data_IF_187679978867
#
_entry.id   IF_187679978867
#
_cell.length_a   1.000
_cell.length_b   1.000
_cell.length_c   1.000
_cell.angle_alpha   90.00
_cell.angle_beta   90.00
_cell.angle_gamma   90.00
#
_symmetry.space_group_name_H-M   'P 1'
#
loop_
_entity.id
_entity.type
_entity.pdbx_description
1 polymer ?
#
# COMPACT_ATOMS: atom_id res chain seq x y z
N UNK A 1 -22.35 -15.70 27.20
CA UNK A 1 -23.49 -15.33 26.01
C UNK A 1 -23.25 -14.67 24.83
N UNK A 2 -23.65 -16.22 23.47
CA UNK A 2 -23.00 -16.25 22.48
C UNK A 2 -24.01 -15.79 21.40
N UNK A 3 -23.97 -14.62 20.73
CA UNK A 3 -24.49 -14.31 19.85
C UNK A 3 -24.25 -14.85 17.86
N UNK A 4 -24.81 -15.91 17.54
CA UNK A 4 -24.08 -15.90 16.39
C UNK A 4 -24.64 -15.22 15.44
N UNK A 5 -24.35 -14.00 14.52
CA UNK A 5 -24.78 -13.62 13.32
C UNK A 5 -24.72 -14.74 12.07
N UNK A 6 -25.69 -15.18 12.16
CA UNK A 6 -25.75 -15.54 10.30
C UNK A 6 -25.29 -14.52 8.98
N UNK A 7 -24.29 -14.46 9.00
CA UNK A 7 -23.77 -13.86 7.92
C UNK A 7 -23.06 -15.27 7.25
N UNK A 8 -23.43 -15.64 6.08
CA UNK A 8 -23.11 -16.68 4.84
C UNK A 8 -21.15 -16.21 5.28
N UNK A 9 -20.35 -16.95 5.94
CA UNK A 9 -18.82 -16.70 4.99
C UNK A 9 -19.21 -17.36 4.01
N UNK A 10 -19.45 -16.84 2.68
CA UNK A 10 -19.17 -17.09 1.39
C UNK A 10 -17.32 -16.91 1.82
N UNK A 11 -16.68 -18.25 1.34
CA UNK A 11 -14.94 -17.91 1.14
C UNK A 11 -15.18 -17.27 -0.56
N UNK A 12 -14.59 -16.49 -0.17
CA UNK A 12 -13.64 -15.69 -1.64
C UNK A 12 -13.39 -16.74 -2.66
N UNK A 13 -14.78 -16.46 -4.00
CA UNK A 13 -14.22 -17.22 -5.21
C UNK A 13 -12.41 -17.15 -5.41
N UNK A 14 -12.48 -18.09 -6.07
CA UNK A 14 -10.84 -18.69 -6.33
C UNK A 14 -9.63 -17.02 -7.12
N UNK A 15 -10.92 -16.27 -7.94
CA UNK A 15 -10.64 -15.30 -8.55
C UNK A 15 -10.41 -14.14 -7.02
N UNK A 16 -11.31 -13.46 -6.45
CA UNK A 16 -11.57 -12.80 -4.98
C UNK A 16 -9.82 -13.41 -4.62
N UNK A 17 -9.67 -14.44 -4.08
CA UNK A 17 -8.61 -14.85 -3.58
C UNK A 17 -7.30 -13.78 -3.76
N UNK A 18 -7.09 -14.41 -5.37
CA UNK A 18 -5.85 -14.01 -5.98
C UNK A 18 -5.45 -12.32 -6.23
N UNK A 19 -6.66 -12.11 -6.46
CA UNK A 19 -7.01 -10.46 -6.06
C UNK A 19 -6.11 -9.86 -4.99
N UNK A 20 -6.60 -10.55 -3.75
CA UNK A 20 -6.59 -10.17 -2.06
C UNK A 20 -5.18 -10.34 -1.67
N UNK A 21 -4.57 -11.51 -2.65
CA UNK A 21 -2.89 -11.65 -2.57
C UNK A 21 -2.21 -11.06 -3.01
N UNK A 22 -2.47 -10.33 -3.90
CA UNK A 22 -1.51 -9.05 -4.85
C UNK A 22 -2.01 -8.10 -4.16
N UNK A 23 -3.00 -7.58 -3.98
CA UNK A 23 -2.79 -6.54 -3.08
C UNK A 23 -2.02 -6.15 -1.52
N UNK A 24 -2.19 -7.27 -0.63
CA UNK A 24 -1.71 -7.64 0.39
C UNK A 24 0.50 -8.05 0.03
N UNK A 25 0.69 -8.61 -1.10
CA UNK A 25 2.48 -8.22 -1.50
C UNK A 25 2.24 -6.68 -1.84
N UNK A 26 1.60 -6.27 -2.55
CA UNK A 26 1.95 -5.16 -3.28
C UNK A 26 2.01 -4.00 -1.80
N UNK A 27 1.05 -3.62 -1.03
CA UNK A 27 1.22 -3.12 0.06
C UNK A 27 2.17 -3.64 1.40
N UNK A 28 2.89 -4.92 1.52
CA UNK A 28 3.52 -5.18 2.16
C UNK A 28 5.28 -4.79 1.59
N UNK A 29 5.31 -4.50 0.03
CA UNK A 29 6.61 -4.20 -0.46
C UNK A 29 7.17 -2.80 -0.21
N UNK A 30 5.89 -2.10 -0.53
CA UNK A 30 5.35 -0.42 -0.26
C UNK A 30 5.66 -0.46 0.96
N UNK A 31 5.18 -0.53 1.91
CA UNK A 31 5.32 -0.53 3.62
C UNK A 31 6.88 -0.75 3.78
N UNK A 32 7.60 -1.76 3.35
CA UNK A 32 8.55 -2.26 3.59
C UNK A 32 9.91 -1.35 2.87
N UNK A 33 9.81 -1.04 1.87
CA UNK A 33 10.94 0.08 0.64
C UNK A 33 10.76 1.31 1.79
N UNK A 34 9.25 2.31 1.91
CA UNK A 34 9.33 3.08 2.86
C UNK A 34 9.92 3.04 3.82
N UNK A 35 9.69 2.13 4.99
CA UNK A 35 10.30 1.94 6.33
C UNK A 35 11.93 1.80 6.24
N UNK A 36 12.26 1.02 4.88
CA UNK A 36 13.85 0.68 5.46
C UNK A 36 14.87 2.00 4.52
N UNK A 37 14.02 3.00 4.64
CA UNK A 37 14.51 4.79 3.81
C UNK A 37 15.12 3.96 2.33
N UNK A 38 14.55 3.44 1.92
CA UNK A 38 15.21 2.87 0.62
C UNK A 38 14.71 3.72 -0.51
N UNK A 39 13.09 3.52 -0.23
CA UNK A 39 12.23 4.35 -1.09
C UNK A 39 11.58 3.39 -1.89
N UNK A 40 10.08 3.84 -2.60
CA UNK A 40 9.87 2.76 -3.27
C UNK A 40 9.48 3.16 -4.78
N UNK A 41 10.23 2.68 -5.75
CA UNK A 41 10.43 3.03 -7.08
C UNK A 41 9.21 2.43 -7.87
N UNK A 42 8.49 3.36 -8.65
CA UNK A 42 7.17 3.08 -9.68
C UNK A 42 7.78 1.96 -10.39
N UNK A 43 8.68 1.95 -11.13
CA UNK A 43 9.38 1.00 -12.10
C UNK A 43 9.65 -0.40 -11.56
N UNK A 44 10.52 -0.15 -10.92
CA UNK A 44 10.74 -1.72 -9.77
C UNK A 44 9.46 -2.18 -9.58
N UNK A 45 8.53 -1.49 -8.74
CA UNK A 45 7.14 -2.37 -8.36
C UNK A 45 6.69 -3.00 -10.04
N UNK A 46 6.43 -1.91 -11.21
CA UNK A 46 5.87 -2.59 -12.26
C UNK A 46 6.27 -3.86 -12.75
N UNK A 47 7.77 -4.01 -12.84
CA UNK A 47 8.65 -4.59 -13.18
C UNK A 47 8.58 -6.48 -12.21
N UNK A 48 7.80 -5.79 -11.34
CA UNK A 48 8.13 -7.31 -10.51
C UNK A 48 6.85 -7.43 -10.79
N UNK A 49 5.52 -6.52 -10.54
CA UNK A 49 4.08 -7.20 -9.90
C UNK A 49 3.23 -7.14 -11.85
N UNK A 50 3.94 -6.67 -12.57
CA UNK A 50 3.30 -6.36 -13.58
C UNK A 50 2.17 -5.06 -13.85
N UNK A 51 2.15 -4.54 -12.72
CA UNK A 51 1.19 -3.28 -12.08
C UNK A 51 1.70 -1.96 -11.74
N UNK A 52 1.41 -0.51 -12.08
CA UNK A 52 2.32 0.51 -12.07
C UNK A 52 1.45 1.11 -10.53
N UNK A 53 2.09 0.94 -9.50
CA UNK A 53 1.71 1.68 -8.16
C UNK A 53 1.00 2.49 -8.48
N UNK A 54 1.75 3.53 -8.95
CA UNK A 54 1.16 4.85 -9.15
C UNK A 54 -0.24 5.28 -9.50
N UNK A 55 -0.80 4.08 -10.35
CA UNK A 55 -2.11 4.11 -10.96
C UNK A 55 -2.96 3.35 -9.89
N UNK A 56 -2.47 2.52 -9.19
CA UNK A 56 -3.17 1.68 -8.02
C UNK A 56 -3.12 2.68 -6.80
N UNK A 57 -2.34 3.07 -6.39
CA UNK A 57 -2.13 4.05 -5.41
C UNK A 57 -2.04 5.80 -4.83
N UNK A 58 -2.46 6.26 -6.24
CA UNK A 58 -2.69 7.19 -6.62
C UNK A 58 -2.71 8.40 -5.69
N UNK A 59 -4.00 8.01 -5.12
CA UNK A 59 -4.93 9.14 -4.90
C UNK A 59 -4.10 9.32 -2.89
N UNK A 60 -3.62 7.84 -2.29
CA UNK A 60 -2.96 7.63 -1.41
C UNK A 60 -1.79 8.44 -1.19
N UNK A 61 -0.89 8.44 -2.69
CA UNK A 61 0.43 8.76 -2.42
C UNK A 61 0.23 10.29 -2.66
N UNK A 62 -0.63 10.72 -3.12
CA UNK A 62 -0.41 12.54 -3.58
C UNK A 62 -1.44 12.74 -2.13
N UNK A 63 -2.10 12.28 -1.51
CA UNK A 63 -2.71 12.76 0.03
C UNK A 63 -1.57 13.08 1.00
N UNK A 64 -0.59 12.11 0.50
CA UNK A 64 0.76 11.62 1.58
C UNK A 64 1.31 12.95 1.61
N UNK A 65 1.95 13.27 -0.27
CA UNK A 65 2.34 14.30 -1.03
C UNK A 65 2.21 15.65 -0.28
N UNK A 66 0.61 15.83 -0.35
CA UNK A 66 0.28 16.99 -0.12
C UNK A 66 0.27 17.51 1.02
N UNK A 67 -0.08 16.02 2.27
CA UNK A 67 0.00 16.21 3.97
C UNK A 67 1.56 16.67 4.38
N UNK A 68 2.43 16.55 3.35
CA UNK A 68 3.93 16.42 3.23
C UNK A 68 4.33 15.43 4.23
N UNK A 69 3.74 14.19 4.33
CA UNK A 69 4.42 12.92 4.54
C UNK A 69 4.90 12.01 3.83
N UNK A 70 5.13 12.45 2.31
CA UNK A 70 5.91 11.86 1.39
C UNK A 70 6.44 12.20 0.50
N UNK A 71 7.53 12.50 0.23
CA UNK A 71 8.33 12.87 -1.16
C UNK A 71 7.94 12.35 -2.44
N UNK A 72 8.11 12.69 -3.50
CA UNK A 72 7.95 11.53 -4.63
C UNK A 72 9.40 13.00 -5.47
N UNK A 73 10.05 12.02 -6.08
CA UNK A 73 11.11 12.34 -7.06
C UNK A 73 11.71 11.47 -8.12
N UNK A 74 11.08 11.32 -9.52
CA UNK A 74 11.52 10.54 -10.40
C UNK A 74 10.71 9.56 -11.12
N UNK A 75 9.76 8.97 -9.70
CA UNK A 75 8.96 8.18 -9.86
C UNK A 75 9.11 7.00 -8.39
N UNK A 76 9.94 7.93 -7.38
CA UNK A 76 10.63 6.99 -6.47
C UNK A 76 9.61 8.29 -5.27
N UNK A 77 9.24 7.20 -4.14
CA UNK A 77 8.47 7.48 -3.20
C UNK A 77 9.48 7.38 -2.03
N UNK A 78 8.96 8.45 -1.12
CA UNK A 78 10.75 8.25 0.38
C UNK A 78 9.13 9.11 1.42
N UNK A 79 9.79 8.76 2.60
CA UNK A 79 8.82 9.21 3.75
C UNK A 79 9.82 10.64 4.16
N UNK A 80 9.33 11.55 3.78
CA UNK A 80 10.20 12.57 4.62
C UNK A 80 10.20 12.50 5.99
N UNK A 81 11.26 13.53 6.45
CA UNK A 81 11.74 13.45 8.21
C UNK A 81 9.64 13.47 8.96
N UNK A 82 9.05 14.16 8.71
CA UNK A 82 7.64 13.98 9.70
C UNK A 82 6.78 12.79 8.73
N UNK A 83 6.69 12.27 7.46
CA UNK A 83 6.38 11.14 7.25
C UNK A 83 7.29 9.97 8.09
N UNK A 84 8.52 10.02 8.40
CA UNK A 84 9.07 8.92 9.27
C UNK A 84 8.14 9.12 10.57
N UNK A 85 8.39 10.61 11.46
CA UNK A 85 7.49 10.27 12.82
C UNK A 85 5.90 9.38 12.97
N UNK A 86 5.37 9.44 11.43
CA UNK A 86 3.80 9.70 11.13
C UNK A 86 3.83 8.31 10.27
N UNK A 87 4.83 7.39 10.15
CA UNK A 87 5.35 6.21 9.52
C UNK A 87 3.62 5.12 9.24
N UNK A 88 3.41 4.86 10.17
CA UNK A 88 2.39 4.18 10.90
C UNK A 88 0.68 4.51 9.95
N UNK A 89 0.58 6.36 10.22
CA UNK A 89 -0.01 6.63 9.79
C UNK A 89 -0.29 6.48 8.19
N UNK A 90 0.75 6.47 7.61
CA UNK A 90 1.55 6.39 6.28
C UNK A 90 1.01 5.23 5.56
N UNK A 91 1.30 3.92 6.10
CA UNK A 91 1.47 2.74 5.89
C UNK A 91 -0.23 2.42 6.32
N UNK A 92 -1.21 2.71 6.71
CA UNK A 92 -2.39 2.41 6.92
C UNK A 92 -2.98 2.53 5.35
N UNK A 93 -2.76 3.45 4.98
CA UNK A 93 -3.20 4.36 3.90
C UNK A 93 -3.15 3.02 2.47
N UNK A 94 -1.80 1.89 2.81
CA UNK A 94 -1.49 1.13 1.74
C UNK A 94 -2.46 -0.06 2.19
N UNK A 95 -2.80 -0.52 2.87
CA UNK A 95 -3.64 -2.01 3.29
C UNK A 95 -4.94 -1.87 2.58
N UNK A 96 -5.24 -3.22 2.03
CA UNK A 96 -6.31 -3.65 1.65
C UNK A 96 -7.64 -3.32 2.08
#
# INVERSE_FOLDING_TARGET
MNIYFAGKIIPPSPSENINVDLANQLAETIILGLRLDKGVSAEDIEARFGTCVMDMYYSQIQECVELGLLEEHDGCIRLTPRGRLLSNEVFWRFLP
#
